data_IF_763696806714
#
_entry.id   IF_763696806714
#
_cell.length_a   1.000
_cell.length_b   1.000
_cell.length_c   1.000
_cell.angle_alpha   90.00
_cell.angle_beta   90.00
_cell.angle_gamma   90.00
#
_symmetry.space_group_name_H-M   'P 1'
#
loop_
_entity.id
_entity.type
_entity.pdbx_description
1 polymer ?
#
# COMPACT_ATOMS: atom_id res chain seq x y z
N UNK A 1 32.66 55.91 -41.70
CA UNK A 1 31.93 54.54 -42.07
C UNK A 1 32.21 53.94 -40.54
N UNK A 2 31.42 54.03 -39.92
CA UNK A 2 31.88 53.28 -37.87
C UNK A 2 31.47 52.10 -37.65
N UNK A 3 32.17 50.83 -38.28
CA UNK A 3 31.76 49.50 -37.91
C UNK A 3 31.23 49.15 -36.30
N UNK A 4 30.01 49.16 -36.84
CA UNK A 4 29.19 48.72 -35.28
C UNK A 4 29.70 47.15 -35.19
N UNK A 5 30.74 47.23 -34.64
CA UNK A 5 30.80 45.62 -34.39
C UNK A 5 29.52 45.23 -33.25
N UNK A 6 28.62 44.79 -33.78
CA UNK A 6 27.67 43.93 -32.51
C UNK A 6 28.62 42.29 -32.49
N UNK A 7 29.33 42.35 -31.21
CA UNK A 7 29.87 41.27 -31.00
C UNK A 7 28.16 40.63 -30.16
N UNK A 8 28.00 39.43 -30.36
CA UNK A 8 27.26 38.76 -30.57
C UNK A 8 27.53 37.71 -29.45
N UNK A 9 27.33 38.64 -28.08
CA UNK A 9 27.70 37.19 -26.84
C UNK A 9 26.92 36.46 -26.95
N UNK A 10 27.20 34.83 -27.33
CA UNK A 10 27.00 33.39 -27.51
C UNK A 10 26.62 33.40 -26.03
N UNK A 11 26.03 33.93 -25.09
CA UNK A 11 24.93 33.52 -23.81
C UNK A 11 24.99 31.68 -24.45
N UNK A 12 25.87 30.88 -24.13
CA UNK A 12 25.58 29.10 -24.19
C UNK A 12 25.58 29.47 -22.39
N UNK A 13 23.84 28.95 -22.10
CA UNK A 13 23.59 28.69 -20.96
C UNK A 13 24.31 27.55 -20.48
N UNK A 14 24.99 27.43 -19.90
CA UNK A 14 25.62 26.40 -18.64
C UNK A 14 24.28 25.52 -18.07
N UNK A 15 22.98 25.41 -19.09
CA UNK A 15 22.53 24.73 -17.88
C UNK A 15 23.25 23.45 -17.56
N UNK A 16 23.63 23.11 -16.34
CA UNK A 16 24.01 21.99 -15.24
C UNK A 16 23.04 20.77 -15.45
N UNK A 17 23.15 20.05 -16.31
CA UNK A 17 22.38 19.16 -16.69
C UNK A 17 21.64 18.07 -14.96
N UNK A 18 20.73 17.94 -14.98
CA UNK A 18 20.07 17.62 -13.56
C UNK A 18 20.50 15.86 -13.15
N UNK A 19 21.28 15.56 -12.59
CA UNK A 19 21.61 14.12 -11.93
C UNK A 19 20.06 13.51 -12.02
N UNK A 20 19.87 12.46 -11.73
CA UNK A 20 18.62 11.59 -12.10
C UNK A 20 18.49 11.17 -10.97
N UNK A 21 16.80 11.71 -10.40
CA UNK A 21 16.37 11.40 -9.14
C UNK A 21 15.26 10.53 -9.50
N UNK A 22 15.42 9.09 -8.63
CA UNK A 22 13.84 7.76 -8.95
C UNK A 22 13.02 8.11 -8.14
N UNK A 23 11.79 7.91 -8.48
CA UNK A 23 10.44 8.48 -7.91
C UNK A 23 9.63 7.25 -7.89
N UNK A 24 9.84 5.85 -7.68
CA UNK A 24 8.85 4.53 -7.86
C UNK A 24 6.98 4.74 -7.21
N UNK A 25 7.11 6.05 -6.61
CA UNK A 25 5.72 6.30 -6.14
C UNK A 25 4.92 5.50 -4.93
N UNK A 26 3.96 5.84 -4.31
CA UNK A 26 3.72 5.22 -3.46
C UNK A 26 3.06 3.55 -3.32
N UNK A 27 3.65 3.33 -2.24
CA UNK A 27 3.24 1.94 -2.28
C UNK A 27 2.10 1.91 -2.27
N UNK A 28 1.80 -0.12 -2.33
CA UNK A 28 0.42 -0.80 -2.69
C UNK A 28 0.11 -2.07 -2.31
N UNK A 29 -1.09 -2.00 -1.69
CA UNK A 29 -2.10 -3.20 -1.47
C UNK A 29 -2.94 -3.43 -2.40
N UNK A 30 -3.19 -4.67 -2.62
CA UNK A 30 -4.08 -5.28 -3.72
C UNK A 30 -4.17 -6.79 -3.19
N UNK A 31 -5.12 -7.78 -3.69
CA UNK A 31 -5.88 -8.99 -3.77
C UNK A 31 -4.40 -10.12 -4.49
N UNK A 32 -4.14 -10.97 -4.14
CA UNK A 32 -3.49 -11.92 -5.25
C UNK A 32 -4.57 -11.77 -6.79
N UNK A 33 -3.22 -11.60 -7.57
CA UNK A 33 -3.86 -12.14 -9.27
C UNK A 33 -4.51 -10.59 -9.62
N UNK A 34 -4.65 -9.23 -8.80
CA UNK A 34 -4.82 -8.34 -9.60
C UNK A 34 -3.54 -7.26 -9.54
N UNK A 35 -3.79 -6.45 -10.47
CA UNK A 35 -3.01 -5.55 -11.11
C UNK A 35 -2.96 -4.03 -10.56
N UNK A 36 -1.32 -3.75 -10.29
CA UNK A 36 -1.24 -2.46 -10.01
C UNK A 36 -0.63 -1.31 -10.62
N UNK A 37 -0.97 -0.22 -11.19
CA UNK A 37 -0.01 0.69 -11.61
C UNK A 37 1.18 1.22 -10.92
N UNK A 38 2.40 1.15 -11.48
CA UNK A 38 3.45 1.71 -11.11
C UNK A 38 3.37 2.98 -12.03
N UNK A 39 3.79 4.30 -10.89
CA UNK A 39 4.05 5.50 -12.25
C UNK A 39 5.59 5.97 -11.54
N UNK A 40 6.65 6.22 -12.34
CA UNK A 40 7.43 6.76 -12.44
C UNK A 40 7.67 7.59 -13.13
N UNK A 41 6.76 8.40 -13.35
CA UNK A 41 7.01 9.77 -13.97
C UNK A 41 7.15 11.33 -13.71
N UNK A 42 7.22 10.91 -12.26
CA UNK A 42 7.48 11.82 -11.35
C UNK A 42 9.66 11.98 -11.02
N UNK A 43 9.72 10.69 -11.34
CA UNK A 43 11.18 10.58 -11.70
C UNK A 43 11.90 12.24 -12.50
N UNK A 44 13.15 12.66 -12.12
CA UNK A 44 13.84 13.99 -12.11
C UNK A 44 14.92 13.53 -12.65
N UNK A 45 14.94 14.51 -13.87
CA UNK A 45 16.72 14.30 -14.55
C UNK A 45 16.20 14.33 -16.14
N UNK A 46 17.31 14.72 -17.10
CA UNK A 46 17.52 14.46 -18.47
C UNK A 46 17.50 12.91 -18.88
N UNK A 47 16.59 13.10 -20.08
CA UNK A 47 16.47 12.06 -21.16
C UNK A 47 16.63 10.78 -19.98
N UNK A 48 15.98 10.59 -19.38
CA UNK A 48 15.68 9.00 -18.38
C UNK A 48 15.22 7.97 -19.29
N UNK A 49 16.18 6.59 -19.01
CA UNK A 49 15.68 5.52 -19.49
C UNK A 49 15.41 5.03 -18.04
N UNK A 50 14.57 3.95 -18.01
CA UNK A 50 13.71 3.09 -16.56
C UNK A 50 13.66 1.92 -16.67
N UNK A 51 14.21 1.19 -15.31
CA UNK A 51 14.30 -0.04 -15.43
C UNK A 51 13.27 -0.15 -13.83
N UNK A 52 12.44 -1.50 -14.05
CA UNK A 52 11.72 -1.55 -12.96
C UNK A 52 12.20 -3.01 -12.62
N UNK A 53 12.48 -3.18 -11.43
CA UNK A 53 12.40 -4.80 -11.07
C UNK A 53 11.51 -4.97 -9.51
N UNK A 54 11.16 -6.41 -9.29
CA UNK A 54 10.46 -6.84 -7.99
C UNK A 54 11.34 -8.00 -7.54
N UNK A 55 11.38 -7.72 -5.82
CA UNK A 55 11.81 -9.06 -5.14
C UNK A 55 10.67 -9.38 -4.17
N UNK A 56 10.48 -10.92 -3.72
CA UNK A 56 10.56 -11.31 -4.81
C UNK A 56 10.11 -11.72 -6.19
N UNK A 57 10.89 -12.15 -6.77
CA UNK A 57 10.60 -12.56 -8.52
C UNK A 57 9.61 -13.35 -8.77
N UNK A 58 9.39 -14.41 -7.65
CA UNK A 58 8.57 -15.81 -7.84
C UNK A 58 7.51 -15.43 -7.67
N UNK A 59 6.44 -15.66 -8.74
CA UNK A 59 5.09 -15.64 -8.94
C UNK A 59 4.59 -14.08 -8.80
N UNK A 60 5.93 -13.41 -9.10
CA UNK A 60 5.21 -11.64 -9.62
C UNK A 60 6.00 -11.51 -11.18
N UNK A 61 4.90 -10.59 -11.60
CA UNK A 61 4.92 -10.29 -13.19
C UNK A 61 4.74 -8.24 -13.42
N UNK A 62 5.91 -8.05 -14.15
CA UNK A 62 6.06 -6.63 -14.77
C UNK A 62 5.58 -6.50 -15.84
N UNK A 63 4.91 -5.66 -16.29
CA UNK A 63 4.33 -5.50 -17.73
C UNK A 63 4.95 -4.24 -18.00
N UNK A 64 5.77 -3.97 -18.83
CA UNK A 64 6.53 -2.65 -19.46
C UNK A 64 7.59 -2.32 -18.44
N UNK A 65 8.16 -2.79 -17.75
CA UNK A 65 9.19 -2.91 -16.85
C UNK A 65 9.91 -1.49 -17.15
N UNK A 66 10.41 -1.46 -18.99
CA UNK A 66 11.49 -0.21 -19.17
C UNK A 66 10.70 1.12 -19.49
N UNK A 67 9.13 1.12 -19.17
CA UNK A 67 8.46 2.83 -19.31
C UNK A 67 8.35 3.49 -17.92
N UNK A 68 8.04 4.69 -17.72
CA UNK A 68 8.14 5.20 -16.60
C UNK A 68 6.40 4.78 -16.39
N UNK A 69 5.79 4.60 -17.09
CA UNK A 69 4.33 3.47 -16.28
C UNK A 69 4.44 2.23 -16.64
N UNK A 70 4.52 1.43 -15.73
CA UNK A 70 4.73 -0.33 -15.63
C UNK A 70 3.49 -0.88 -15.16
N UNK A 71 3.01 -1.94 -15.25
CA UNK A 71 1.96 -2.82 -14.68
C UNK A 71 2.64 -3.73 -13.19
N UNK A 72 2.42 -4.31 -12.22
CA UNK A 72 2.86 -4.80 -11.38
C UNK A 72 1.86 -6.32 -10.66
N UNK A 73 1.80 -7.34 -10.89
CA UNK A 73 0.95 -8.65 -10.58
C UNK A 73 1.69 -9.92 -10.26
N UNK A 74 1.00 -9.76 -8.92
CA UNK A 74 1.86 -11.40 -8.22
C UNK A 74 0.68 -12.83 -7.72
N UNK A 75 0.91 -13.40 -7.77
CA UNK A 75 0.14 -14.71 -7.73
C UNK A 75 0.19 -15.25 -6.36
N UNK A 76 1.09 -14.77 -5.81
CA UNK A 76 1.03 -15.51 -4.26
C UNK A 76 0.62 -13.80 -3.38
N UNK A 77 0.23 -14.69 -2.05
CA UNK A 77 0.28 -13.20 -1.04
C UNK A 77 1.76 -13.03 -0.32
N UNK A 78 2.17 -12.15 -0.11
CA UNK A 78 3.41 -11.22 0.43
C UNK A 78 3.95 -9.80 0.40
N UNK A 79 4.69 -9.64 1.11
CA UNK A 79 5.53 -7.99 0.51
C UNK A 79 6.40 -8.93 -0.65
N UNK A 80 6.51 -7.54 -1.64
CA UNK A 80 7.32 -7.62 -2.95
C UNK A 80 7.37 -6.06 -2.76
N UNK A 81 9.36 -6.36 -2.72
CA UNK A 81 10.31 -4.90 -2.92
C UNK A 81 9.92 -4.64 -3.89
N UNK A 82 9.44 -3.24 -4.93
CA UNK A 82 9.50 -2.98 -6.52
C UNK A 82 10.50 -1.89 -6.35
N UNK A 83 11.95 -1.74 -7.33
CA UNK A 83 12.81 -1.19 -7.08
C UNK A 83 13.05 -0.34 -8.81
N UNK A 84 12.46 0.61 -8.67
CA UNK A 84 12.76 1.86 -10.16
C UNK A 84 14.62 2.31 -10.32
N UNK A 85 15.05 1.69 -11.28
CA UNK A 85 16.37 2.55 -11.65
C UNK A 85 15.62 3.59 -12.97
N UNK A 86 16.56 4.69 -12.49
CA UNK A 86 16.44 5.76 -13.71
C UNK A 86 17.84 6.10 -13.82
N UNK A 87 17.90 6.27 -15.73
CA UNK A 87 19.54 6.56 -16.33
C UNK A 87 19.53 7.37 -16.72
N UNK A 88 20.02 8.39 -17.09
CA UNK A 88 20.50 9.47 -18.20
C UNK A 88 21.23 9.35 -19.18
N UNK A 89 21.34 9.84 -20.11
CA UNK A 89 22.17 9.65 -21.24
C UNK A 89 23.64 9.70 -21.47
N UNK A 90 24.42 10.37 -19.69
CA UNK A 90 25.42 10.74 -19.71
C UNK A 90 25.95 8.85 -18.94
N UNK A 91 24.68 8.12 -18.53
CA UNK A 91 25.27 6.87 -18.23
C UNK A 91 24.77 7.38 -16.02
N UNK A 92 24.60 8.35 -15.99
CA UNK A 92 24.57 8.64 -14.19
C UNK A 92 23.26 8.06 -13.93
N UNK A 93 23.25 7.25 -13.00
CA UNK A 93 21.92 6.46 -12.39
C UNK A 93 21.64 6.61 -10.86
N UNK A 94 20.31 6.55 -10.95
CA UNK A 94 19.80 6.29 -9.20
C UNK A 94 18.49 5.40 -9.18
N UNK A 95 18.64 4.90 -7.64
CA UNK A 95 17.21 3.98 -7.71
C UNK A 95 17.01 4.23 -6.40
N UNK A 96 15.56 4.07 -6.64
CA UNK A 96 14.60 4.44 -5.34
C UNK A 96 13.38 2.96 -5.44
N UNK A 97 12.95 2.36 -3.98
CA UNK A 97 12.47 1.39 -3.73
C UNK A 97 10.67 1.50 -3.45
N UNK A 98 9.74 1.13 -3.12
CA UNK A 98 8.96 1.15 -2.94
C UNK A 98 7.78 -0.26 -2.58
N UNK A 99 6.95 -0.49 -1.74
CA UNK A 99 6.81 -1.71 -1.77
C UNK A 99 5.15 -2.05 -1.67
N UNK A 100 5.05 -3.10 -2.18
CA UNK A 100 3.65 -3.72 -2.44
C UNK A 100 3.23 -5.18 -1.61
N UNK A 101 2.25 -5.09 -0.74
CA UNK A 101 1.34 -6.07 0.11
C UNK A 101 0.78 -6.73 -1.11
N UNK A 102 0.81 -7.56 -1.08
CA UNK A 102 -0.18 -8.76 -1.34
C UNK A 102 -1.11 -9.49 -0.62
N UNK A 103 -2.38 -9.25 -0.65
CA UNK A 103 -3.13 -9.90 0.18
C UNK A 103 -3.70 -11.12 -0.25
N UNK A 104 -4.48 -12.18 0.12
CA UNK A 104 -4.73 -13.45 -0.09
C UNK A 104 -6.19 -13.01 -0.14
N UNK A 105 -6.83 -14.11 -1.99
CA UNK A 105 -8.24 -13.84 -1.98
C UNK A 105 -8.97 -14.72 -1.25
N UNK A 106 -9.68 -13.91 -0.40
CA UNK A 106 -10.65 -14.85 0.04
C UNK A 106 -11.48 -15.69 -0.73
N UNK A 107 -11.47 -16.60 -0.08
CA UNK A 107 -12.23 -17.76 -0.93
C UNK A 107 -13.66 -17.59 -0.31
N UNK A 108 -14.35 -16.41 -1.42
CA UNK A 108 -15.30 -16.83 -1.31
C UNK A 108 -15.88 -17.90 -1.33
N UNK A 109 -16.07 -19.17 -0.84
CA UNK A 109 -16.89 -20.34 -0.81
C UNK A 109 -18.69 -19.96 -1.06
N UNK A 110 -18.69 -19.88 -2.17
CA UNK A 110 -19.80 -20.14 -2.99
C UNK A 110 -20.46 -21.41 -1.99
N UNK A 111 -20.93 -21.32 -0.70
CA UNK A 111 -21.60 -22.40 -0.05
C UNK A 111 -22.80 -22.64 -1.25
N UNK A 112 -23.00 -23.53 -2.12
CA UNK A 112 -23.64 -24.46 -2.69
C UNK A 112 -24.16 -25.58 -2.10
N UNK A 113 -24.94 -24.85 -1.38
CA UNK A 113 -25.41 -26.34 -0.06
C UNK A 113 -25.74 -25.82 1.14
N UNK A 114 -25.88 -24.48 1.72
CA UNK A 114 -27.05 -24.47 2.92
C UNK A 114 -28.14 -23.74 2.49
N UNK A 115 -28.93 -24.37 2.23
CA UNK A 115 -30.07 -24.24 1.90
C UNK A 115 -30.61 -24.75 3.54
N UNK A 116 -31.08 -23.83 4.47
CA UNK A 116 -31.67 -24.06 5.79
C UNK A 116 -30.75 -23.18 6.88
N UNK A 117 -31.22 -22.07 6.85
CA UNK A 117 -31.95 -21.59 8.63
C UNK A 117 -32.54 -20.40 7.67
N UNK A 118 -34.07 -20.70 8.24
CA UNK A 118 -35.12 -19.63 8.39
C UNK A 118 -34.65 -18.85 9.72
N UNK A 119 -34.95 -17.87 9.33
CA UNK A 119 -34.75 -17.05 10.54
C UNK A 119 -34.85 -15.37 10.08
N UNK A 120 -36.08 -15.01 9.62
CA UNK A 120 -36.54 -13.86 9.19
C UNK A 120 -36.65 -13.12 10.65
N UNK A 121 -35.91 -11.63 10.83
CA UNK A 121 -36.65 -10.43 11.12
C UNK A 121 -35.88 -9.32 10.50
N UNK A 122 -37.01 -8.84 10.26
CA UNK A 122 -36.91 -7.30 9.56
C UNK A 122 -37.12 -6.39 10.21
N UNK A 123 -35.44 -5.59 10.15
CA UNK A 123 -35.46 -3.75 10.82
C UNK A 123 -35.05 -3.27 9.33
N UNK A 124 -35.68 -2.20 9.27
CA UNK A 124 -35.30 -0.95 8.33
C UNK A 124 -34.37 0.01 9.24
N UNK A 125 -33.05 0.07 8.40
CA UNK A 125 -32.06 1.27 8.50
C UNK A 125 -30.65 1.46 7.39
N UNK A 126 -30.83 2.02 6.54
CA UNK A 126 -29.23 2.58 5.88
C UNK A 126 -30.02 3.71 6.32
N UNK A 127 -28.82 4.96 6.66
CA UNK A 127 -27.37 4.10 6.51
C UNK A 127 -26.60 5.01 7.67
N UNK A 128 -26.23 4.05 8.54
CA UNK A 128 -24.54 4.31 9.35
C UNK A 128 -23.55 2.98 9.50
N UNK A 129 -22.58 2.79 8.61
CA UNK A 129 -21.44 2.06 8.71
C UNK A 129 -21.75 1.22 9.68
N UNK A 130 -22.21 0.08 8.78
CA UNK A 130 -21.87 -1.30 8.97
C UNK A 130 -20.71 -2.01 8.41
N UNK A 131 -19.69 -1.72 9.02
CA UNK A 131 -18.41 -2.67 9.29
C UNK A 131 -18.96 -3.78 9.62
N UNK A 132 -19.49 -4.91 8.95
CA UNK A 132 -19.08 -5.99 9.37
C UNK A 132 -18.14 -6.37 9.63
N UNK A 133 -17.54 -6.10 10.93
CA UNK A 133 -16.64 -6.77 10.91
C UNK A 133 -16.33 -8.27 10.72
N UNK A 134 -15.77 -8.38 9.69
CA UNK A 134 -15.40 -9.92 9.00
C UNK A 134 -15.26 -10.63 10.17
N UNK A 135 -16.18 -11.86 9.90
CA UNK A 135 -15.41 -12.81 10.85
C UNK A 135 -14.08 -12.87 10.85
N UNK A 136 -12.93 -12.83 9.97
CA UNK A 136 -11.80 -12.85 10.00
C UNK A 136 -11.33 -11.24 11.00
N UNK A 137 -11.60 -10.31 10.93
CA UNK A 137 -10.90 -9.36 12.13
C UNK A 137 -11.43 -9.75 13.16
N UNK A 138 -13.03 -9.89 13.23
CA UNK A 138 -13.38 -10.39 14.40
C UNK A 138 -12.12 -11.46 15.61
N UNK A 139 -12.05 -12.60 14.82
CA UNK A 139 -11.10 -13.98 15.03
C UNK A 139 -9.23 -13.17 14.80
N UNK A 140 -9.23 -12.64 14.26
CA UNK A 140 -7.79 -11.67 14.63
C UNK A 140 -7.60 -10.85 15.98
N UNK A 141 -8.74 -10.16 16.12
CA UNK A 141 -8.81 -9.21 17.24
C UNK A 141 -9.49 -9.97 18.39
N UNK A 142 -9.69 -10.79 18.32
CA UNK A 142 -10.15 -11.92 20.00
C UNK A 142 -9.01 -12.64 20.34
N UNK A 143 -8.14 -13.22 19.18
CA UNK A 143 -6.75 -13.79 19.10
C UNK A 143 -5.89 -12.85 19.65
N UNK A 144 -5.44 -11.94 19.23
CA UNK A 144 -4.43 -11.13 19.66
C UNK A 144 -5.16 -10.51 21.02
N UNK A 145 -6.07 -10.62 21.10
CA UNK A 145 -6.62 -10.16 22.85
C UNK A 145 -6.07 -10.75 24.07
N UNK A 146 -6.12 -12.45 23.66
CA UNK A 146 -5.30 -12.95 24.80
C UNK A 146 -3.85 -13.37 24.18
N UNK A 147 -3.19 -12.53 24.00
CA UNK A 147 -1.87 -12.44 24.76
C UNK A 147 -0.89 -11.36 25.08
N UNK A 148 0.09 -11.00 25.25
CA UNK A 148 0.55 -10.34 26.25
C UNK A 148 -0.04 -8.52 25.49
N UNK A 149 0.28 -7.78 26.58
CA UNK A 149 -0.42 -6.11 26.36
C UNK A 149 0.61 -5.80 25.08
N UNK A 150 1.80 -6.32 25.26
CA UNK A 150 2.73 -5.38 24.30
C UNK A 150 2.04 -6.11 22.76
N UNK A 151 1.99 -7.01 22.80
CA UNK A 151 1.91 -7.24 21.02
C UNK A 151 0.03 -7.32 21.31
N UNK A 152 -0.48 -7.04 21.90
CA UNK A 152 -2.05 -6.58 21.53
C UNK A 152 -1.56 -5.14 21.10
N UNK A 153 -1.30 -4.02 21.57
CA UNK A 153 -0.81 -3.05 21.24
C UNK A 153 -0.38 -2.76 20.12
N UNK A 154 0.86 -3.24 19.77
CA UNK A 154 1.03 -3.48 18.36
C UNK A 154 -0.03 -3.87 17.52
N UNK A 155 -0.47 -5.08 17.76
CA UNK A 155 -2.18 -4.85 16.42
C UNK A 155 -2.52 -3.97 16.69
N UNK A 156 -3.45 -3.16 17.60
CA UNK A 156 -3.96 -2.22 18.15
C UNK A 156 -3.56 -1.02 16.98
N UNK A 157 -2.16 -0.97 16.97
CA UNK A 157 -1.67 0.04 16.48
C UNK A 157 -0.92 -0.10 14.85
N UNK A 158 -1.42 -1.01 14.15
CA UNK A 158 -1.37 -1.81 12.98
C UNK A 158 -2.83 -1.98 12.36
N UNK A 159 -3.92 -1.97 12.42
CA UNK A 159 -4.62 -2.95 12.28
C UNK A 159 -6.24 -2.11 12.67
N UNK A 160 -7.00 -1.03 11.75
CA UNK A 160 -7.90 -1.26 11.49
C UNK A 160 -8.32 -1.44 10.06
N UNK A 161 -9.11 -2.30 9.48
CA UNK A 161 -9.66 -2.48 8.07
C UNK A 161 -10.14 -0.85 7.79
N UNK A 162 -9.46 0.30 6.87
CA UNK A 162 -10.45 1.23 6.46
C UNK A 162 -11.00 2.69 7.43
N UNK A 163 -10.02 2.92 8.04
CA UNK A 163 -10.65 4.49 8.59
C UNK A 163 -9.15 5.35 8.48
N UNK A 164 -9.31 5.84 7.41
CA UNK A 164 -8.49 7.26 6.47
C UNK A 164 -8.44 8.55 8.04
N UNK A 165 -8.93 7.89 9.15
CA UNK A 165 -8.52 9.12 10.39
C UNK A 165 -7.83 8.65 11.57
N UNK A 166 -6.18 9.02 11.18
CA UNK A 166 -5.37 8.77 11.57
C UNK A 166 -5.46 9.92 13.24
N UNK A 167 -6.13 9.69 13.53
CA UNK A 167 -6.71 10.47 15.17
C UNK A 167 -7.36 9.72 16.52
N UNK A 168 -6.65 8.81 16.75
CA UNK A 168 -7.55 7.62 18.43
C UNK A 168 -6.16 7.11 18.58
N UNK A 169 -4.65 7.03 18.23
CA UNK A 169 -3.45 6.05 18.31
C UNK A 169 -3.43 6.58 20.18
N UNK A 170 -4.15 7.20 20.67
CA UNK A 170 -4.47 7.56 21.82
C UNK A 170 -5.12 6.11 23.20
N UNK A 171 -6.19 5.46 21.93
CA UNK A 171 -6.78 4.33 22.29
C UNK A 171 -6.16 3.38 22.49
N UNK A 172 -5.08 2.82 21.66
CA UNK A 172 -4.47 2.00 22.25
C UNK A 172 -3.07 2.14 23.11
N UNK A 173 -3.63 2.69 24.42
CA UNK A 173 -2.78 2.35 25.78
C UNK A 173 -2.16 1.12 26.29
N UNK A 174 -1.28 0.45 26.93
CA UNK A 174 -0.91 -0.22 27.61
C UNK A 174 -1.54 0.00 28.75
N UNK A 175 -1.68 1.37 29.26
CA UNK A 175 -2.85 1.43 30.78
C UNK A 175 -4.07 1.36 30.86
N UNK A 176 -4.62 1.06 29.58
CA UNK A 176 -6.20 0.60 29.22
C UNK A 176 -6.28 -1.36 28.51
N UNK A 177 -5.35 -1.52 28.47
CA UNK A 177 -5.33 -3.00 28.19
C UNK A 177 -5.08 -3.61 28.48
N UNK A 178 -4.27 -3.82 30.30
CA UNK A 178 -4.28 -4.57 31.27
C UNK A 178 -4.12 -5.92 31.12
N UNK A 179 -5.70 -5.88 30.96
CA UNK A 179 -5.91 -7.54 31.14
C UNK A 179 -6.63 -7.72 29.49
N UNK A 180 -6.81 -9.61 29.40
CA UNK A 180 -7.91 -9.84 28.79
C UNK A 180 -8.80 -9.53 28.44
N UNK A 181 -9.62 -9.28 29.91
CA UNK A 181 -10.87 -8.25 29.36
C UNK A 181 -11.39 -7.21 28.66
N UNK A 182 -10.22 -7.00 29.14
CA UNK A 182 -10.05 -5.55 28.06
C UNK A 182 -10.32 -5.11 27.00
N UNK A 183 -9.18 -5.97 26.49
CA UNK A 183 -8.73 -5.96 25.00
C UNK A 183 -10.16 -6.89 24.21
N UNK A 184 -10.46 -7.66 24.77
CA UNK A 184 -11.66 -8.06 24.07
C UNK A 184 -13.06 -7.82 24.35
N UNK A 185 -12.91 -6.37 24.88
CA UNK A 185 -14.27 -5.63 25.25
C UNK A 185 -13.91 -4.83 23.97
N UNK A 186 -12.55 -4.17 23.88
CA UNK A 186 -12.21 -3.48 22.49
C UNK A 186 -13.14 -4.17 20.97
N UNK A 187 -12.55 -5.30 20.96
CA UNK A 187 -12.79 -5.94 19.90
C UNK A 187 -14.60 -6.17 19.90
N UNK A 188 -15.22 -6.37 20.87
CA UNK A 188 -16.73 -6.54 20.84
C UNK A 188 -17.57 -5.05 20.73
N UNK A 189 -16.70 -4.05 21.26
CA UNK A 189 -17.04 -2.39 21.25
C UNK A 189 -17.20 -2.29 19.55
N UNK A 190 -16.62 -2.97 18.34
CA UNK A 190 -16.22 -2.70 17.79
C UNK A 190 -17.03 -3.38 16.00
N UNK A 191 -17.83 -4.31 17.00
CA UNK A 191 -18.60 -5.58 16.42
C UNK A 191 -18.82 -7.08 15.68
N UNK A 192 -17.82 -6.98 17.16
CA UNK A 192 -17.14 -8.58 17.19
C UNK A 192 -18.50 -8.75 18.41
N UNK A 193 -19.57 -9.72 17.45
CA UNK A 193 -20.83 -10.37 18.40
C UNK A 193 -20.22 -11.31 19.01
N UNK A 194 -20.68 -11.21 21.10
CA UNK A 194 -19.95 -12.25 21.81
C UNK A 194 -20.13 -13.76 21.80
#
# INVERSE_FOLDING_TARGET
MSRLLLSTLLLTSCAAEVAPHAEPGDPRVLPVGATAALDGSYSEGDGLSYAWSVTPSEGAILTEPASPFASFTAQAPGFYTLALEVCDEAGRCDTAETWARVDAQGTRRRIDGLSTFAGSESGAGAPLGDFEATDAWCKSCLSMASQTSTDWIEFCRSGLPDDATRQDWAICDANKFKTTAERKGYCYNRGCDR
#
